data_IF_654776453033
#
_entry.id   IF_654776453033
#
_cell.length_a   1.000
_cell.length_b   1.000
_cell.length_c   1.000
_cell.angle_alpha   90.00
_cell.angle_beta   90.00
_cell.angle_gamma   90.00
#
_symmetry.space_group_name_H-M   'P 1'
#
loop_
_entity.id
_entity.type
_entity.pdbx_description
1 polymer ?
#
# COMPACT_ATOMS: atom_id res chain seq x y z
N UNK A 1 -1.75 14.21 19.84
CA UNK A 1 -2.44 13.24 18.59
C UNK A 1 -1.78 13.91 17.54
N UNK A 2 -0.98 15.13 16.82
CA UNK A 2 -0.65 15.33 15.83
C UNK A 2 0.64 14.85 15.77
N UNK A 3 1.71 14.89 17.06
CA UNK A 3 2.67 14.24 16.78
C UNK A 3 2.75 12.66 16.43
N UNK A 4 1.54 11.52 17.36
CA UNK A 4 1.97 10.73 17.15
C UNK A 4 0.96 10.13 15.75
N UNK A 5 0.44 10.80 14.68
CA UNK A 5 0.28 10.84 13.83
C UNK A 5 1.10 11.41 12.39
N UNK A 6 2.04 12.30 13.18
CA UNK A 6 3.49 12.66 12.54
C UNK A 6 4.46 11.29 12.34
N UNK A 7 4.62 10.52 13.43
CA UNK A 7 5.14 9.89 13.57
C UNK A 7 4.90 8.91 12.94
N UNK A 8 3.35 8.43 13.25
CA UNK A 8 3.39 7.13 12.49
C UNK A 8 3.69 7.11 10.43
N UNK A 9 3.24 8.47 9.95
CA UNK A 9 3.17 8.83 8.87
C UNK A 9 4.88 8.54 8.34
N UNK A 10 5.40 9.00 9.30
CA UNK A 10 7.23 9.05 9.21
C UNK A 10 7.42 7.43 9.18
N UNK A 11 6.92 6.73 10.02
CA UNK A 11 7.32 5.65 10.51
C UNK A 11 7.55 4.77 8.82
N UNK A 12 6.27 4.89 8.29
CA UNK A 12 5.01 4.52 7.29
C UNK A 12 6.32 4.78 6.00
N UNK A 13 6.51 5.34 5.71
CA UNK A 13 7.43 6.50 4.77
C UNK A 13 9.09 5.52 5.17
N UNK A 14 9.67 5.86 6.11
CA UNK A 14 10.57 5.39 6.67
C UNK A 14 10.25 3.55 6.16
N UNK A 15 9.66 2.90 6.63
CA UNK A 15 9.81 1.47 6.41
C UNK A 15 9.34 1.06 4.79
N UNK A 16 8.74 2.24 4.62
CA UNK A 16 8.50 1.64 2.66
C UNK A 16 9.66 1.84 2.11
N UNK A 17 10.23 2.98 2.01
CA UNK A 17 11.70 3.37 1.85
C UNK A 17 12.85 2.39 1.95
N UNK A 18 12.88 2.16 3.03
CA UNK A 18 13.70 1.07 3.33
C UNK A 18 13.15 -0.25 2.39
N UNK A 19 12.45 -0.92 2.59
CA UNK A 19 12.02 -1.96 1.86
C UNK A 19 12.26 -1.92 -0.02
N UNK A 20 11.59 -0.77 -0.33
CA UNK A 20 11.41 -0.79 -1.55
C UNK A 20 12.96 -0.38 -2.45
N UNK A 21 13.86 0.52 -1.36
CA UNK A 21 15.30 0.46 -1.71
C UNK A 21 16.22 -1.33 -2.14
N UNK A 22 15.51 -2.09 -0.85
CA UNK A 22 16.38 -3.41 -0.42
C UNK A 22 15.67 -4.42 -2.02
N UNK A 23 13.85 -3.72 -2.12
CA UNK A 23 13.61 -4.66 -3.39
C UNK A 23 14.07 -4.84 -4.69
N UNK A 24 14.31 -3.37 -4.89
CA UNK A 24 14.71 -3.06 -5.88
C UNK A 24 16.37 -2.77 -6.13
N UNK A 25 17.07 -3.04 -5.52
CA UNK A 25 18.56 -3.29 -5.42
C UNK A 25 18.23 -5.06 -5.58
N UNK A 26 17.72 -5.81 -5.04
CA UNK A 26 17.58 -7.35 -5.13
C UNK A 26 16.84 -7.40 -6.26
N UNK A 27 15.96 -6.61 -7.41
CA UNK A 27 15.81 -6.92 -8.69
C UNK A 27 17.08 -6.33 -9.68
N UNK A 28 17.26 -5.65 -9.21
CA UNK A 28 19.41 -5.38 -10.26
C UNK A 28 20.21 -6.76 -10.06
N UNK A 29 19.85 -7.40 -9.00
CA UNK A 29 20.57 -9.24 -8.77
C UNK A 29 19.95 -10.18 -9.35
N UNK A 30 18.69 -10.31 -8.99
CA UNK A 30 17.78 -11.25 -9.59
C UNK A 30 17.14 -11.26 -11.06
N UNK A 31 16.96 -9.89 -11.31
CA UNK A 31 16.66 -9.72 -12.85
C UNK A 31 14.26 -9.70 -12.35
N UNK A 32 14.34 -10.46 -11.19
CA UNK A 32 13.16 -10.73 -10.47
C UNK A 32 11.67 -8.96 -10.75
N UNK A 33 10.88 -9.84 -11.66
CA UNK A 33 9.80 -8.84 -11.75
C UNK A 33 9.35 -8.39 -10.90
N UNK A 34 8.57 -9.58 -9.71
CA UNK A 34 8.09 -9.21 -8.85
C UNK A 34 8.66 -8.00 -7.64
N UNK A 35 9.96 -8.05 -7.42
CA UNK A 35 10.64 -7.36 -7.14
C UNK A 35 10.72 -6.16 -7.49
N UNK A 36 10.70 -5.98 -8.45
CA UNK A 36 10.77 -4.60 -9.55
C UNK A 36 8.99 -3.48 -9.38
N UNK A 37 7.77 -4.56 -9.12
CA UNK A 37 6.45 -4.22 -9.23
C UNK A 37 6.58 -3.67 -7.62
N UNK A 38 6.64 -4.46 -6.78
CA UNK A 38 6.58 -4.27 -5.17
C UNK A 38 7.14 -3.41 -4.53
N UNK A 39 8.71 -2.93 -5.51
CA UNK A 39 9.68 -2.17 -4.35
C UNK A 39 9.36 -0.58 -5.72
N UNK A 40 9.19 -0.65 -7.07
CA UNK A 40 8.28 0.76 -7.30
C UNK A 40 6.92 1.17 -6.90
N UNK A 41 6.13 0.37 -6.55
CA UNK A 41 4.60 0.40 -6.21
C UNK A 41 5.04 1.67 -4.49
N UNK A 42 5.89 0.70 -3.38
CA UNK A 42 6.55 1.07 -2.29
C UNK A 42 7.13 2.63 -2.49
N UNK A 43 7.85 3.11 -3.54
CA UNK A 43 8.51 4.03 -3.91
C UNK A 43 7.52 5.47 -4.46
N UNK A 44 7.31 4.77 -5.70
CA UNK A 44 6.32 6.12 -6.09
C UNK A 44 4.89 6.43 -5.35
N UNK A 45 4.26 5.23 -4.68
CA UNK A 45 3.35 5.78 -3.72
C UNK A 45 3.64 6.15 -2.40
N UNK A 46 3.94 5.48 -1.66
CA UNK A 46 4.12 5.68 0.27
C UNK A 46 5.80 6.93 -0.23
N UNK A 47 6.66 6.42 -0.72
CA UNK A 47 7.87 7.47 -0.74
C UNK A 47 7.97 8.64 -0.98
N UNK A 48 6.80 8.59 -2.19
CA UNK A 48 6.83 10.42 -3.22
C UNK A 48 5.60 10.34 -3.18
N UNK A 49 4.71 9.80 -3.43
CA UNK A 49 3.39 10.38 -3.87
C UNK A 49 2.87 10.73 -2.57
N UNK A 50 2.73 10.13 -1.42
CA UNK A 50 1.93 10.94 -0.25
C UNK A 50 2.63 11.75 0.60
N UNK A 51 4.29 11.94 1.19
CA UNK A 51 4.79 13.44 1.01
C UNK A 51 4.30 14.23 0.50
N UNK A 52 4.58 14.03 -0.83
CA UNK A 52 4.30 15.38 -2.15
C UNK A 52 2.87 15.58 -2.01
N UNK A 53 2.03 14.94 -1.49
CA UNK A 53 0.32 14.91 -1.19
C UNK A 53 0.41 16.10 -0.17
N UNK A 54 0.95 15.60 1.18
CA UNK A 54 0.98 16.28 2.03
C UNK A 54 1.90 17.45 2.24
N UNK A 55 2.89 17.54 1.33
CA UNK A 55 3.55 19.10 1.17
C UNK A 55 2.56 20.48 0.37
N UNK A 56 1.88 19.61 -1.20
CA UNK A 56 1.01 19.97 -1.30
C UNK A 56 -0.15 20.86 -0.71
N UNK A 57 -0.54 19.97 0.18
CA UNK A 57 -1.83 20.38 1.28
C UNK A 57 -1.46 21.86 2.49
N UNK A 58 0.40 22.21 2.40
CA UNK A 58 0.77 23.02 3.78
C UNK A 58 1.47 24.10 2.40
N UNK A 59 1.43 23.92 1.18
CA UNK A 59 2.51 25.15 0.10
C UNK A 59 1.39 26.27 0.52
N UNK A 60 2.22 27.15 -0.06
CA UNK A 60 1.72 27.90 -1.01
C UNK A 60 0.89 27.91 -2.59
N UNK A 61 0.34 28.62 -2.92
CA UNK A 61 -0.15 28.70 -4.40
C UNK A 61 0.31 27.77 -5.89
N UNK A 62 1.79 29.03 -5.88
CA UNK A 62 2.53 28.68 -6.98
C UNK A 62 3.38 27.42 -7.08
N UNK A 63 3.37 26.35 -6.20
CA UNK A 63 3.79 25.31 -6.00
C UNK A 63 2.91 23.63 -5.79
N UNK A 64 1.90 24.35 -5.41
CA UNK A 64 0.75 23.39 -4.32
C UNK A 64 0.03 22.40 -5.55
N UNK A 65 0.33 23.34 -6.75
CA UNK A 65 -0.20 22.39 -7.70
C UNK A 65 1.15 21.27 -8.43
N UNK A 66 1.62 21.71 -8.65
CA UNK A 66 2.99 20.69 -9.47
C UNK A 66 3.22 19.23 -8.63
N UNK A 67 2.81 20.17 -6.95
CA UNK A 67 3.56 18.91 -6.15
C UNK A 67 1.67 18.17 -5.85
N UNK A 68 1.14 18.76 -6.16
CA UNK A 68 -0.10 17.74 -5.94
C UNK A 68 -0.29 17.08 -7.44
N UNK A 69 -0.10 17.71 -8.68
CA UNK A 69 0.17 16.49 -10.24
C UNK A 69 1.09 15.57 -9.98
N UNK A 70 2.46 15.61 -9.55
CA UNK A 70 3.37 15.21 -9.14
C UNK A 70 3.01 13.83 -8.17
N UNK A 71 2.79 14.18 -7.15
CA UNK A 71 1.83 13.02 -6.17
C UNK A 71 0.57 12.09 -6.71
N UNK A 72 -0.44 12.77 -7.46
CA UNK A 72 -0.99 12.35 -8.13
C UNK A 72 -0.63 11.12 -9.18
N UNK A 73 0.22 11.54 -10.12
CA UNK A 73 0.78 10.55 -10.90
C UNK A 73 1.78 9.28 -10.47
N UNK A 74 2.17 9.63 -9.01
CA UNK A 74 3.00 8.77 -8.02
C UNK A 74 2.35 7.92 -7.16
N UNK A 75 1.25 8.30 -6.91
CA UNK A 75 0.36 7.38 -6.53
C UNK A 75 -0.63 6.32 -7.32
N UNK A 76 -0.94 7.09 -8.47
CA UNK A 76 -1.61 6.81 -9.72
C UNK A 76 -0.73 5.54 -10.04
N UNK A 77 0.41 5.83 -10.55
CA UNK A 77 1.27 4.56 -11.15
C UNK A 77 1.74 3.67 -10.19
N UNK A 78 2.15 4.03 -8.15
CA UNK A 78 2.30 2.76 -7.70
C UNK A 78 1.28 1.88 -7.01
N UNK A 79 -0.09 2.37 -7.31
CA UNK A 79 -0.87 1.65 -7.16
C UNK A 79 -1.23 0.30 -8.51
N UNK A 80 -0.82 1.58 -9.16
CA UNK A 80 -1.22 0.15 -11.29
C UNK A 80 0.13 -1.33 -10.74
N UNK A 81 0.78 -0.44 -10.13
CA UNK A 81 2.40 -1.60 -10.19
C UNK A 81 1.71 -2.48 -9.03
N UNK A 82 1.31 -2.57 -8.10
CA UNK A 82 0.38 -3.39 -6.75
C UNK A 82 -0.69 -4.13 -8.07
N UNK A 83 -1.63 -3.74 -8.42
CA UNK A 83 -2.75 -4.57 -9.54
C UNK A 83 -1.75 -5.30 -10.19
N UNK A 84 -0.65 -5.24 -10.93
CA UNK A 84 0.22 -5.58 -12.06
C UNK A 84 1.01 -6.63 -11.17
N UNK A 85 1.71 -6.56 -10.19
CA UNK A 85 2.12 -7.46 -8.78
C UNK A 85 1.33 -8.53 -8.45
N UNK A 86 -0.32 -8.00 -8.19
CA UNK A 86 -1.19 -8.80 -7.36
C UNK A 86 -1.04 -10.16 -8.60
N UNK A 87 -1.53 -9.62 -9.61
CA UNK A 87 -1.79 -10.33 -10.88
C UNK A 87 -0.75 -11.50 -11.27
N UNK A 88 0.67 -10.80 -11.92
CA UNK A 88 1.55 -11.62 -12.40
C UNK A 88 2.17 -12.54 -11.13
N UNK A 89 2.29 -12.51 -10.02
CA UNK A 89 2.62 -13.01 -8.97
C UNK A 89 1.70 -14.27 -8.40
N UNK A 90 0.31 -14.30 -8.66
CA UNK A 90 -0.63 -15.05 -8.11
C UNK A 90 -1.44 -16.36 -8.72
N UNK A 91 -1.55 -15.31 -10.04
CA UNK A 91 -2.66 -15.26 -10.85
C UNK A 91 -1.83 -15.16 -12.48
N UNK A 92 -0.69 -15.73 -12.91
CA UNK A 92 -0.05 -15.31 -13.95
C UNK A 92 -0.72 -15.26 -15.49
N UNK A 93 -1.30 -16.92 -15.49
CA UNK A 93 -2.29 -17.29 -16.37
C UNK A 93 -3.68 -17.48 -16.90
N UNK A 94 -4.16 -16.68 -15.74
CA UNK A 94 -6.08 -16.38 -15.34
C UNK A 94 -5.64 -15.30 -16.08
N UNK A 95 -6.98 -15.07 -17.30
CA UNK A 95 -7.33 -14.07 -17.97
C UNK A 95 -8.00 -12.94 -17.24
N UNK A 96 -8.88 -13.22 -16.47
CA UNK A 96 -9.88 -12.68 -15.64
C UNK A 96 -8.95 -11.63 -14.99
N UNK A 97 -7.79 -12.40 -14.25
CA UNK A 97 -6.98 -11.47 -13.43
C UNK A 97 -6.46 -10.45 -14.16
N UNK A 98 -6.34 -11.12 -15.17
CA UNK A 98 -5.21 -9.58 -16.30
C UNK A 98 -6.25 -8.57 -16.25
N UNK A 99 -7.61 -8.92 -16.91
CA UNK A 99 -8.54 -7.98 -17.32
C UNK A 99 -8.34 -7.07 -15.96
N UNK A 100 -8.77 -7.69 -14.71
CA UNK A 100 -8.88 -6.74 -13.95
C UNK A 100 -8.13 -6.11 -13.19
N UNK A 101 -6.85 -6.24 -13.53
CA UNK A 101 -5.48 -5.94 -12.84
C UNK A 101 -5.42 -4.43 -14.36
N UNK A 102 -6.05 -4.82 -15.60
CA UNK A 102 -6.02 -3.71 -16.40
C UNK A 102 -6.90 -2.34 -16.02
N UNK A 103 -8.08 -3.23 -15.76
CA UNK A 103 -9.40 -2.06 -15.22
C UNK A 103 -9.09 -1.52 -14.31
N UNK A 104 -8.46 -1.83 -13.17
CA UNK A 104 -7.45 -1.29 -11.98
C UNK A 104 -6.54 -0.33 -12.24
N UNK A 105 -5.55 -0.52 -13.15
CA UNK A 105 -4.72 0.17 -13.86
C UNK A 105 -5.03 1.56 -14.80
N UNK A 106 -6.02 0.65 -15.49
CA UNK A 106 -6.64 2.01 -16.31
C UNK A 106 -8.19 3.07 -15.30
N UNK A 107 -8.73 2.93 -13.99
CA UNK A 107 -9.09 3.78 -13.40
C UNK A 107 -8.13 4.71 -12.46
N UNK A 108 -7.30 3.90 -12.29
CA UNK A 108 -5.83 4.80 -11.19
C UNK A 108 -5.10 5.71 -12.08
N UNK A 109 -4.96 5.10 -13.59
CA UNK A 109 -4.28 6.17 -13.74
C UNK A 109 -4.52 7.17 -14.87
N UNK A 110 -6.39 7.09 -15.06
CA UNK A 110 -7.40 7.81 -15.49
C UNK A 110 -7.55 8.97 -14.12
N UNK A 111 -7.59 9.05 -12.98
CA UNK A 111 -7.84 9.37 -11.99
C UNK A 111 -6.42 10.34 -11.66
N UNK A 112 -5.20 10.06 -11.56
CA UNK A 112 -4.44 10.65 -11.87
C UNK A 112 -4.10 11.68 -12.59
N UNK A 113 -4.28 11.44 -13.67
CA UNK A 113 -4.39 12.35 -15.30
C UNK A 113 -5.14 13.19 -15.45
N UNK A 114 -6.92 12.81 -14.51
CA UNK A 114 -7.51 13.65 -14.15
C UNK A 114 -7.58 14.60 -12.91
N UNK A 115 -6.44 14.62 -12.34
CA UNK A 115 -5.91 15.18 -11.02
C UNK A 115 -4.48 15.81 -11.23
N UNK A 116 -4.14 15.93 -12.59
CA UNK A 116 -3.22 16.58 -13.41
C UNK A 116 -3.88 17.66 -14.16
N UNK A 117 -5.02 17.36 -14.69
CA UNK A 117 -5.14 18.65 -15.66
C UNK A 117 -6.33 19.24 -14.66
N UNK A 118 -7.25 18.93 -13.54
CA UNK A 118 -7.19 19.47 -12.22
C UNK A 118 -6.30 20.81 -11.55
N UNK A 119 -5.40 20.26 -11.34
CA UNK A 119 -4.16 21.07 -10.83
C UNK A 119 -3.53 21.82 -11.61
N UNK A 120 -3.21 21.60 -12.87
CA UNK A 120 -3.30 22.65 -14.08
C UNK A 120 -4.51 23.95 -14.71
N UNK A 121 -5.52 23.22 -14.36
CA UNK A 121 -6.71 24.59 -14.51
C UNK A 121 -7.26 25.19 -13.33
N UNK A 122 -6.90 24.53 -12.17
CA UNK A 122 -7.17 25.69 -11.23
C UNK A 122 -5.99 25.83 -10.17
N UNK A 123 -5.02 25.85 -10.73
CA UNK A 123 -3.34 25.91 -9.43
C UNK A 123 -3.56 25.50 -8.78
N UNK A 124 -4.98 25.26 -7.45
CA UNK A 124 -4.59 24.51 -6.13
C UNK A 124 -6.26 23.36 -6.55
N UNK A 125 -6.13 22.94 -5.75
CA UNK A 125 -6.95 21.71 -5.56
C UNK A 125 -7.09 21.09 -4.09
N UNK A 126 -8.56 22.31 -3.88
CA UNK A 126 -8.95 21.68 -2.18
C UNK A 126 -9.77 21.11 -2.54
N UNK A 127 -9.21 19.42 -1.56
CA UNK A 127 -10.07 18.29 -1.78
C UNK A 127 -10.99 18.09 -0.84
N UNK A 128 -11.28 18.86 0.04
CA UNK A 128 -13.06 18.88 0.91
C UNK A 128 -13.74 19.43 -0.29
N UNK A 129 -13.27 19.63 -1.69
CA UNK A 129 -14.88 20.56 -2.08
C UNK A 129 -15.09 18.91 -3.50
N UNK A 130 -14.50 17.86 -3.18
CA UNK A 130 -14.78 16.75 -3.93
C UNK A 130 -16.02 15.92 -3.55
N UNK A 131 -16.73 15.50 -4.64
CA UNK A 131 -18.16 14.99 -4.86
C UNK A 131 -18.04 13.72 -4.59
N UNK A 132 -19.07 13.25 -3.44
CA UNK A 132 -18.63 11.50 -2.85
C UNK A 132 -18.25 10.47 -3.90
N UNK A 133 -18.41 10.69 -5.26
CA UNK A 133 -18.32 10.23 -6.61
C UNK A 133 -17.12 10.17 -7.13
N UNK A 134 -16.44 11.67 -6.66
CA UNK A 134 -14.96 11.67 -7.06
C UNK A 134 -14.00 10.85 -5.93
N UNK A 135 -14.03 11.21 -4.63
CA UNK A 135 -13.62 10.72 -3.65
C UNK A 135 -13.46 9.06 -3.72
N UNK A 136 -14.48 8.29 -4.15
CA UNK A 136 -14.56 6.94 -4.24
C UNK A 136 -14.00 6.69 -5.38
N UNK A 137 -13.92 7.29 -6.40
CA UNK A 137 -13.76 6.68 -7.78
C UNK A 137 -11.99 7.35 -7.32
N UNK A 138 -11.47 8.16 -6.58
CA UNK A 138 -10.02 7.85 -6.17
C UNK A 138 -9.51 7.21 -5.10
N UNK A 139 -10.23 7.02 -4.23
CA UNK A 139 -10.03 5.78 -2.97
C UNK A 139 -10.27 4.09 -3.08
N UNK A 140 -11.41 3.89 -4.49
CA UNK A 140 -11.86 2.49 -4.88
C UNK A 140 -11.04 1.75 -5.61
N UNK A 141 -10.03 2.04 -6.59
CA UNK A 141 -8.82 1.41 -6.52
C UNK A 141 -7.80 1.05 -6.11
N UNK A 142 -7.58 1.89 -5.29
CA UNK A 142 -6.36 1.46 -4.12
C UNK A 142 -7.06 0.60 -2.94
N UNK A 143 -8.44 0.66 -2.51
CA UNK A 143 -8.91 -0.19 -1.65
C UNK A 143 -9.14 -1.43 -1.99
N UNK A 144 -9.35 -1.86 -3.27
CA UNK A 144 -9.65 -2.64 -4.55
C UNK A 144 -8.24 -3.60 -4.56
N UNK A 145 -7.08 -2.94 -4.65
CA UNK A 145 -5.84 -3.15 -5.03
C UNK A 145 -5.74 -3.89 -3.84
N UNK A 146 -5.57 -3.38 -2.57
CA UNK A 146 -4.97 -3.79 -1.03
C UNK A 146 -5.76 -5.13 -0.88
N UNK A 147 -7.15 -5.15 -1.26
CA UNK A 147 -8.42 -6.37 -0.67
C UNK A 147 -7.66 -7.51 -1.56
N UNK A 148 -7.74 -7.53 -2.95
CA UNK A 148 -7.33 -8.58 -3.93
C UNK A 148 -5.91 -8.94 -3.02
N UNK A 149 -4.79 -8.36 -3.13
CA UNK A 149 -3.77 -8.68 -2.24
C UNK A 149 -4.06 -9.31 -1.32
N UNK A 150 -4.50 -8.73 -0.23
CA UNK A 150 -4.66 -9.67 1.04
C UNK A 150 -5.20 -10.99 0.60
N UNK A 151 -6.93 -10.92 0.18
CA UNK A 151 -7.14 -12.09 -0.55
C UNK A 151 -6.29 -13.45 -0.97
N UNK A 152 -5.51 -12.99 -2.32
CA UNK A 152 -5.30 -13.57 -2.67
C UNK A 152 -3.26 -14.07 -1.78
N UNK A 153 -3.10 -13.35 -0.90
CA UNK A 153 -1.50 -13.75 0.13
C UNK A 153 -2.70 -14.78 1.40
N UNK A 154 -3.68 -14.11 1.81
CA UNK A 154 -4.44 -15.32 2.71
C UNK A 154 -4.76 -16.87 1.87
N UNK A 155 -5.37 -16.59 0.46
CA UNK A 155 -5.23 -17.69 0.08
C UNK A 155 -3.77 -18.66 -0.15
N UNK A 156 -3.01 -17.96 -0.60
CA UNK A 156 -1.82 -18.94 -0.57
C UNK A 156 -0.76 -19.18 0.80
N UNK A 157 -1.47 -18.07 2.07
CA UNK A 157 -0.83 -18.90 3.51
C UNK A 157 -1.60 -20.01 3.50
N UNK A 158 -2.78 -20.23 3.67
CA UNK A 158 -3.33 -21.04 4.00
C UNK A 158 -2.97 -22.70 3.13
N UNK A 159 -2.83 -22.50 1.85
CA UNK A 159 -1.72 -23.74 0.49
C UNK A 159 -0.42 -23.74 1.37
N UNK A 160 0.02 -22.68 1.73
CA UNK A 160 1.38 -22.85 1.88
C UNK A 160 1.45 -23.82 3.79
N UNK A 161 0.15 -23.17 4.93
CA UNK A 161 0.54 -23.74 5.93
C UNK A 161 0.30 -25.20 5.75
N UNK A 162 -0.22 -25.69 4.76
CA UNK A 162 -0.59 -27.27 4.51
C UNK A 162 0.66 -27.87 4.20
N UNK A 163 1.50 -27.41 3.07
CA UNK A 163 2.76 -27.62 2.99
C UNK A 163 3.65 -27.72 3.72
N UNK A 164 3.91 -25.93 4.45
CA UNK A 164 5.05 -26.51 5.58
C UNK A 164 4.20 -27.95 6.86
N UNK A 165 3.16 -28.00 7.05
CA UNK A 165 2.73 -28.89 8.11
C UNK A 165 3.32 -30.75 7.67
N UNK A 166 3.49 -30.88 6.39
CA UNK A 166 3.95 -31.69 5.56
C UNK A 166 5.55 -31.99 5.31
N UNK A 167 6.43 -30.87 6.41
CA UNK A 167 7.69 -30.65 5.55
C UNK A 167 8.06 -30.64 4.39
N UNK A 168 7.16 -29.95 3.10
CA UNK A 168 7.33 -29.89 1.88
C UNK A 168 7.19 -28.08 1.71
N UNK A 169 7.36 -27.08 2.69
CA UNK A 169 7.57 -25.76 2.38
C UNK A 169 8.08 -25.29 3.82
N UNK A 170 8.64 -23.70 3.56
CA UNK A 170 9.88 -23.42 4.50
C UNK A 170 8.31 -22.55 5.53
N UNK A 171 8.38 -22.72 6.52
CA UNK A 171 7.21 -22.20 7.23
C UNK A 171 7.46 -20.32 7.89
N UNK A 172 8.87 -19.99 7.28
CA UNK A 172 8.87 -18.39 7.69
C UNK A 172 8.55 -17.85 5.96
N UNK A 173 8.35 -18.76 4.52
CA UNK A 173 7.65 -17.98 3.64
C UNK A 173 6.13 -18.06 3.85
N UNK A 174 5.67 -19.07 4.64
CA UNK A 174 4.27 -19.48 4.93
C UNK A 174 4.21 -18.15 5.68
N UNK A 175 4.73 -17.69 6.60
CA UNK A 175 4.49 -16.41 7.88
C UNK A 175 4.91 -15.02 6.74
N UNK A 176 5.20 -14.86 6.15
CA UNK A 176 5.32 -13.80 5.08
C UNK A 176 4.01 -13.67 4.32
N UNK A 177 3.46 -14.90 3.86
CA UNK A 177 1.64 -14.75 3.21
C UNK A 177 0.85 -13.64 4.12
N UNK A 178 1.18 -14.39 5.35
CA UNK A 178 0.04 -13.70 6.51
C UNK A 178 0.72 -12.58 6.90
N UNK A 179 1.69 -11.87 7.09
CA UNK A 179 1.86 -10.45 7.22
C UNK A 179 1.89 -10.06 6.19
N UNK A 180 2.25 -10.11 5.11
CA UNK A 180 1.51 -9.25 3.84
C UNK A 180 0.20 -9.36 3.13
N UNK A 181 -0.98 -10.11 3.78
CA UNK A 181 -2.23 -10.12 3.82
C UNK A 181 -2.73 -9.33 4.78
N UNK A 182 -2.01 -9.15 6.27
CA UNK A 182 -2.30 -7.84 7.05
C UNK A 182 -2.36 -6.75 7.44
N UNK A 183 -0.84 -6.75 6.38
CA UNK A 183 -0.50 -5.77 6.03
C UNK A 183 -1.16 -4.83 5.03
N UNK A 184 -1.78 -5.56 3.59
CA UNK A 184 -2.64 -5.26 3.14
C UNK A 184 -4.18 -4.59 3.64
N UNK A 185 -4.49 -5.83 4.78
CA UNK A 185 -5.92 -5.35 5.35
C UNK A 185 -5.82 -4.26 6.26
N UNK A 186 -4.77 -3.74 6.64
CA UNK A 186 -4.13 -2.94 7.23
C UNK A 186 -4.23 -1.78 6.59
N UNK A 187 -4.12 -1.56 5.79
CA UNK A 187 -3.84 -0.13 4.51
C UNK A 187 -5.21 -0.32 4.03
N UNK A 188 -5.99 -1.30 3.60
CA UNK A 188 -7.43 -1.13 3.07
C UNK A 188 -8.24 -0.52 4.50
N UNK A 189 -8.17 -1.02 5.55
CA UNK A 189 -8.41 -0.15 7.12
C UNK A 189 -8.23 1.20 6.68
N UNK A 190 -7.21 1.99 6.50
CA UNK A 190 -6.50 3.05 6.79
C UNK A 190 -7.51 3.89 5.38
N UNK A 191 -7.48 3.51 4.17
CA UNK A 191 -7.74 4.13 2.46
C UNK A 191 -9.31 4.20 3.26
N UNK A 192 -10.51 3.20 3.76
CA UNK A 192 -11.66 3.35 4.46
C UNK A 192 -12.31 4.33 5.36
N UNK A 193 -11.15 4.30 6.50
CA UNK A 193 -11.15 5.52 7.49
C UNK A 193 -11.13 6.77 6.70
N UNK A 194 -9.56 7.17 6.00
CA UNK A 194 -9.67 8.26 5.41
C UNK A 194 -11.14 8.66 4.11
N UNK A 195 -11.20 7.57 3.68
CA UNK A 195 -12.71 7.96 2.44
C UNK A 195 -14.10 8.29 3.23
N UNK A 196 -14.41 7.43 4.30
CA UNK A 196 -15.31 7.71 4.92
C UNK A 196 -15.29 9.07 5.74
N UNK A 197 -14.49 9.35 6.29
CA UNK A 197 -14.62 10.64 7.05
C UNK A 197 -14.35 11.83 5.97
N UNK A 198 -13.81 11.93 4.88
CA UNK A 198 -13.92 12.43 3.60
C UNK A 198 -15.23 12.73 3.35
N UNK A 199 -16.18 11.73 2.77
CA UNK A 199 -17.30 11.13 2.27
C UNK A 199 -18.48 12.30 3.69
N UNK A 200 -18.08 11.79 4.55
CA UNK A 200 -18.88 13.06 5.94
C UNK A 200 -18.65 14.45 6.15
N UNK A 201 -17.39 14.63 5.19
CA UNK A 201 -17.07 16.04 5.30
C UNK A 201 -16.40 16.45 6.24
N UNK A 202 -16.15 15.32 7.11
CA UNK A 202 -14.88 15.54 8.36
C UNK A 202 -13.49 15.59 8.03
N UNK A 203 -12.70 16.93 8.71
CA UNK A 203 -12.01 17.13 8.52
C UNK A 203 -10.89 15.56 9.17
N UNK A 204 -9.90 15.08 8.11
CA UNK A 204 -9.31 14.60 8.63
C UNK A 204 -7.99 14.78 9.60
N UNK A 205 -7.53 16.06 9.29
CA UNK A 205 -6.29 16.24 10.01
C UNK A 205 -6.93 16.87 11.57
N UNK A 206 -8.14 17.11 11.78
CA UNK A 206 -8.52 18.18 12.30
C UNK A 206 -9.16 17.02 13.60
N UNK A 207 -9.71 15.75 12.87
CA UNK A 207 -10.78 14.68 14.28
C UNK A 207 -9.42 13.93 14.35
N UNK A 208 -9.58 13.98 16.06
CA UNK A 208 -8.50 13.34 16.69
C UNK A 208 -8.60 11.83 16.43
N UNK A 209 -10.31 11.23 16.42
CA UNK A 209 -10.46 9.80 16.46
C UNK A 209 -10.34 9.19 14.97
N UNK A 210 -10.06 9.79 13.66
CA UNK A 210 -9.52 9.81 12.26
C UNK A 210 -8.57 9.65 12.76
N UNK A 211 -7.50 10.46 12.70
CA UNK A 211 -5.78 10.57 13.00
C UNK A 211 -5.84 10.03 13.96
N UNK A 212 -6.24 9.22 15.32
CA UNK A 212 -5.76 7.71 15.91
C UNK A 212 -5.81 6.49 15.41
N UNK A 213 -7.19 6.36 14.56
CA UNK A 213 -7.28 5.33 13.53
C UNK A 213 -6.57 4.93 12.61
N UNK A 214 -6.57 6.01 11.79
CA UNK A 214 -4.93 5.87 10.24
C UNK A 214 -3.91 6.02 10.71
N UNK A 215 -3.73 6.39 12.20
CA UNK A 215 -2.11 6.36 12.53
C UNK A 215 -1.99 5.24 13.48
N UNK A 216 -2.66 4.32 13.69
CA UNK A 216 -2.86 2.71 14.46
C UNK A 216 -2.53 1.89 13.07
N UNK A 217 -3.49 2.30 12.14
CA UNK A 217 -3.26 1.42 10.39
C UNK A 217 -2.21 1.90 10.07
N UNK A 218 -1.84 2.74 10.07
CA UNK A 218 0.09 3.29 9.45
C UNK A 218 1.12 2.13 10.21
N UNK A 219 1.13 2.46 11.59
CA UNK A 219 2.04 1.91 12.36
C UNK A 219 2.13 0.58 12.14
N UNK A 220 0.68 -0.82 12.01
CA UNK A 220 0.12 -1.65 11.90
C UNK A 220 0.67 -2.01 10.04
N UNK A 221 1.04 -1.55 9.31
CA UNK A 221 1.28 -1.84 8.01
C UNK A 221 2.59 -1.40 8.04
N UNK A 222 3.81 -0.55 8.79
CA UNK A 222 5.00 -0.27 8.53
C UNK A 222 5.76 -1.26 9.45
N UNK A 223 4.80 -2.20 10.51
CA UNK A 223 5.96 -3.25 11.32
C UNK A 223 5.99 -4.57 10.42
N UNK A 224 3.89 -4.84 9.91
CA UNK A 224 4.27 -5.84 8.93
C UNK A 224 4.92 -6.09 7.86
N UNK A 225 5.14 -4.62 7.05
CA UNK A 225 5.82 -4.67 6.33
C UNK A 225 7.35 -4.68 6.41
N UNK A 226 8.57 -4.53 7.84
CA UNK A 226 9.41 -4.32 7.54
C UNK A 226 9.52 -6.32 8.03
N UNK A 227 8.71 -6.82 8.76
CA UNK A 227 8.83 -7.94 9.46
C UNK A 227 8.63 -9.38 7.90
N UNK A 228 7.62 -8.96 7.07
CA UNK A 228 7.64 -9.67 5.99
C UNK A 228 8.88 -9.47 4.96
N UNK A 229 9.61 -8.09 4.89
CA UNK A 229 11.11 -8.62 3.94
C UNK A 229 12.38 -8.22 4.50
N UNK A 230 12.08 -8.12 6.17
CA UNK A 230 13.71 -7.78 6.41
C UNK A 230 13.29 -8.25 8.03
N UNK A 231 12.39 -9.50 8.67
CA UNK A 231 12.23 -9.80 9.89
C UNK A 231 13.33 -9.92 10.48
N UNK A 232 13.65 -9.66 11.52
CA UNK A 232 14.60 -10.03 11.89
C UNK A 232 15.05 -11.32 13.09
N UNK A 233 16.09 -11.14 13.12
CA UNK A 233 16.60 -13.00 13.57
C UNK A 233 16.02 -13.36 14.78
N UNK A 234 15.51 -12.75 15.78
CA UNK A 234 14.46 -13.45 17.21
C UNK A 234 13.24 -13.82 16.47
N UNK A 235 12.48 -13.47 15.15
CA UNK A 235 11.26 -13.38 14.70
C UNK A 235 11.03 -14.58 13.94
N UNK A 236 12.59 -15.07 13.15
CA UNK A 236 12.41 -16.56 12.23
C UNK A 236 12.93 -17.20 13.62
N UNK A 237 13.91 -17.25 14.64
CA UNK A 237 13.77 -17.95 15.82
C UNK A 237 12.82 -18.75 16.45
N UNK A 238 11.43 -17.34 16.63
CA UNK A 238 10.20 -17.71 17.12
C UNK A 238 9.14 -18.53 16.74
N UNK A 239 9.01 -18.02 15.21
CA UNK A 239 8.52 -18.96 13.63
C UNK A 239 8.63 -20.18 14.05
N UNK A 240 10.33 -20.44 13.47
CA UNK A 240 10.37 -21.86 13.50
C UNK A 240 10.50 -22.87 15.05
N UNK A 241 10.74 -22.25 16.15
CA UNK A 241 10.28 -22.87 17.32
C UNK A 241 9.02 -23.18 17.96
N UNK A 242 7.99 -22.60 17.20
CA UNK A 242 6.69 -22.47 17.14
C UNK A 242 6.32 -23.97 16.58
N UNK A 243 6.93 -23.68 15.18
CA UNK A 243 6.61 -24.62 14.52
C UNK A 243 6.84 -25.91 15.03
N UNK A 244 8.25 -26.34 15.70
CA UNK A 244 9.14 -27.69 16.25
C UNK A 244 8.06 -28.00 17.11
N UNK A 245 7.59 -27.00 18.28
CA UNK A 245 6.28 -27.19 19.06
C UNK A 245 5.18 -27.75 19.05
N UNK A 246 4.73 -27.76 17.41
CA UNK A 246 3.67 -28.10 16.89
C UNK A 246 3.91 -29.69 16.29
N UNK A 247 4.84 -30.34 16.52
CA UNK A 247 5.06 -31.76 16.04
C UNK A 247 5.27 -31.83 14.68
N UNK A 248 6.04 -30.79 13.80
CA UNK A 248 5.88 -30.76 12.70
C UNK A 248 7.41 -30.35 12.49
#
# INVERSE_FOLDING_TARGET
>A
MQLLAATAVAALIGASLAVACRLLALQRRTGGLPELLLGGMLLLSVGVGYPLRIAADRMDPPWAGAFFAVSALGIGLGFSLLFVFTWRVFRPHDRWACVFAAAGVATALGKALHGCIQAYSRGAVQVMDESAAAILLQSGPIFVAYLWTAWESLRCYGMMRRRARLGLADAAVSDRFLLWALMALSAAGGVSITTVALALRVNTFHSPAVLLASSLTGLAQAALLVLAFAPPRAYLRWVRARRAAAGV
#
